data_IF_307934261756
#
_entry.id   IF_307934261756
#
_cell.length_a   1.000
_cell.length_b   1.000
_cell.length_c   1.000
_cell.angle_alpha   90.00
_cell.angle_beta   90.00
_cell.angle_gamma   90.00
#
_symmetry.space_group_name_H-M   'P 1'
#
loop_
_entity.id
_entity.type
_entity.pdbx_description
1 polymer ?
#
# COMPACT_ATOMS: atom_id res chain seq x y z
N UNK A 1 40.89 36.79 6.40
CA UNK A 1 40.43 35.00 6.35
C UNK A 1 39.00 34.61 6.86
N UNK A 2 38.56 34.99 7.83
CA UNK A 2 37.61 35.07 8.79
C UNK A 2 35.93 35.23 7.55
N UNK A 3 36.20 35.90 6.87
CA UNK A 3 34.93 35.87 6.23
C UNK A 3 34.62 35.08 5.05
N UNK A 4 35.73 34.18 4.59
CA UNK A 4 35.12 32.89 3.68
C UNK A 4 35.10 31.82 3.98
N UNK A 5 34.77 31.34 5.48
CA UNK A 5 34.31 30.32 6.19
C UNK A 5 32.92 30.26 6.27
N UNK A 6 32.60 31.38 6.74
CA UNK A 6 31.15 31.96 7.13
C UNK A 6 29.75 31.94 5.54
N UNK A 7 30.22 32.24 4.51
CA UNK A 7 29.83 31.86 3.37
C UNK A 7 29.96 30.30 2.72
N UNK A 8 30.89 29.42 2.95
CA UNK A 8 31.04 27.91 2.97
C UNK A 8 30.42 27.53 3.88
N UNK A 9 29.76 27.61 5.14
CA UNK A 9 28.72 26.91 6.31
C UNK A 9 27.45 27.90 6.24
N UNK A 10 27.21 28.48 5.40
CA UNK A 10 25.78 29.18 4.61
C UNK A 10 25.38 28.17 3.50
N UNK A 11 26.38 27.69 2.52
CA UNK A 11 26.25 27.26 1.24
C UNK A 11 25.77 25.47 1.64
N UNK A 12 26.42 24.90 2.65
CA UNK A 12 26.65 23.46 3.03
C UNK A 12 25.71 23.54 4.02
N UNK A 13 24.88 24.55 4.85
CA UNK A 13 23.58 24.39 5.81
C UNK A 13 22.24 24.35 4.42
N UNK A 14 22.24 25.37 3.44
CA UNK A 14 20.81 25.39 2.41
C UNK A 14 20.89 24.24 1.41
N UNK A 15 22.36 23.53 1.32
CA UNK A 15 21.90 22.48 0.22
C UNK A 15 21.15 21.12 0.75
N UNK A 16 21.15 20.53 1.79
CA UNK A 16 20.19 19.69 2.41
C UNK A 16 18.97 20.01 2.42
N UNK A 17 18.36 21.38 3.01
CA UNK A 17 17.16 21.44 2.70
C UNK A 17 16.35 21.47 1.44
N UNK A 18 16.59 21.93 0.39
CA UNK A 18 16.59 22.18 -0.68
C UNK A 18 16.19 20.47 -1.45
N UNK A 19 17.10 19.32 -1.13
CA UNK A 19 16.78 18.16 -1.73
C UNK A 19 15.96 17.46 -0.57
N UNK A 20 15.06 17.42 0.40
CA UNK A 20 14.13 17.16 0.95
C UNK A 20 13.32 17.66 0.64
N UNK A 21 11.81 17.20 -0.67
CA UNK A 21 10.87 17.35 -0.71
C UNK A 21 9.93 16.62 0.20
N UNK A 22 8.92 16.96 1.34
CA UNK A 22 7.92 16.35 1.35
C UNK A 22 6.80 16.40 0.67
N UNK A 23 6.75 14.97 0.20
CA UNK A 23 5.26 14.79 -0.94
C UNK A 23 4.20 13.87 0.36
N UNK A 24 4.29 14.13 1.21
CA UNK A 24 3.15 13.09 1.95
C UNK A 24 1.55 13.93 1.44
N UNK A 25 1.35 14.86 0.86
CA UNK A 25 0.28 15.43 1.02
C UNK A 25 0.07 15.29 -0.79
N UNK A 26 0.71 14.64 -1.85
CA UNK A 26 0.71 14.54 -2.69
C UNK A 26 -0.08 13.24 -2.87
N UNK A 27 -1.15 13.13 -3.56
CA UNK A 27 -1.73 11.63 -3.74
C UNK A 27 -1.96 11.40 -5.86
N UNK A 28 -1.24 10.36 -6.03
CA UNK A 28 -0.91 10.11 -7.46
C UNK A 28 -2.25 8.90 -7.90
N UNK A 29 -2.33 8.49 -8.76
CA UNK A 29 -2.88 7.66 -9.14
C UNK A 29 -2.14 7.37 -10.31
N UNK A 30 -2.07 5.79 -10.22
CA UNK A 30 -1.26 4.41 -11.32
C UNK A 30 -2.00 3.45 -11.22
N UNK A 31 -1.87 3.33 -13.00
CA UNK A 31 -2.61 2.76 -13.45
C UNK A 31 -1.84 1.39 -14.21
N UNK A 32 -2.33 0.16 -14.22
CA UNK A 32 -1.26 -1.04 -14.61
C UNK A 32 -2.49 -1.61 -15.27
N UNK A 33 -1.75 -1.75 -16.58
CA UNK A 33 -3.19 -3.06 -17.48
C UNK A 33 -2.41 -4.08 -17.66
N UNK A 34 -3.33 -5.05 -16.54
CA UNK A 34 -3.02 -6.71 -16.18
C UNK A 34 -4.02 -7.33 -17.18
N UNK A 35 -5.15 -6.81 -17.72
CA UNK A 35 -5.87 -7.34 -18.67
C UNK A 35 -7.20 -8.51 -17.67
N UNK A 36 -7.70 -7.48 -16.22
CA UNK A 36 -7.99 -8.41 -15.69
C UNK A 36 -10.11 -8.34 -16.20
N UNK A 37 -10.18 -7.60 -17.58
CA UNK A 37 -11.02 -7.00 -17.70
C UNK A 37 -11.90 -6.78 -16.80
N UNK A 38 -11.90 -6.10 -15.84
CA UNK A 38 -12.68 -5.21 -14.60
C UNK A 38 -11.58 -4.27 -14.63
N UNK A 39 -12.12 -3.72 -13.60
CA UNK A 39 -11.70 -2.27 -12.76
C UNK A 39 -11.23 -2.11 -11.48
N UNK A 40 -9.82 -2.45 -11.00
CA UNK A 40 -9.95 -3.09 -9.43
C UNK A 40 -9.10 -1.81 -8.89
N UNK A 41 -9.08 -1.39 -7.83
CA UNK A 41 -8.33 -0.71 -7.47
C UNK A 41 -8.33 -1.35 -5.80
N UNK A 42 -6.74 -1.15 -5.82
CA UNK A 42 -5.75 -1.58 -4.76
C UNK A 42 -5.84 -0.02 -3.59
N UNK A 43 -5.80 -0.51 -2.12
CA UNK A 43 -6.12 0.64 -1.51
C UNK A 43 -4.80 0.03 -0.40
N UNK A 44 -3.55 0.25 -0.03
CA UNK A 44 -2.73 -0.03 0.80
C UNK A 44 -2.40 0.45 2.23
N UNK A 45 -1.97 1.02 2.99
CA UNK A 45 -1.54 1.68 3.77
C UNK A 45 -2.46 2.71 4.39
N UNK A 46 -3.74 2.87 4.75
CA UNK A 46 -4.71 3.74 4.98
C UNK A 46 -4.08 4.23 6.52
N UNK A 47 -3.48 3.90 7.41
CA UNK A 47 -3.15 4.24 8.04
C UNK A 47 -3.90 5.45 8.76
N UNK A 48 -5.75 4.62 8.71
CA UNK A 48 -6.64 5.96 9.31
C UNK A 48 -6.36 6.18 11.32
N UNK A 49 -6.09 7.26 11.36
CA UNK A 49 -5.57 8.10 13.06
C UNK A 49 -6.91 8.52 13.09
N UNK A 50 -7.33 9.75 12.67
CA UNK A 50 -8.87 10.60 13.02
C UNK A 50 -8.71 11.25 11.31
N UNK A 51 -9.98 12.07 11.44
CA UNK A 51 -10.33 12.49 9.97
C UNK A 51 -9.25 13.72 9.36
N UNK A 52 -9.02 13.32 8.26
CA UNK A 52 -7.92 13.52 7.28
C UNK A 52 -8.60 14.10 6.14
N UNK A 53 -8.32 15.06 5.41
CA UNK A 53 -8.05 15.29 4.16
C UNK A 53 -7.61 14.25 3.26
N UNK A 54 -6.41 14.22 3.08
CA UNK A 54 -6.11 12.65 2.93
C UNK A 54 -7.22 11.78 2.09
N UNK A 55 -7.36 10.86 3.92
CA UNK A 55 -8.36 10.24 3.24
C UNK A 55 -9.98 10.46 2.75
N UNK A 56 -10.61 11.51 2.72
CA UNK A 56 -11.59 12.02 2.14
C UNK A 56 -10.59 12.41 0.55
N UNK A 57 -9.57 12.38 0.42
CA UNK A 57 -9.44 12.94 -0.91
C UNK A 57 -9.17 11.16 -1.54
N UNK A 58 -8.80 9.93 -0.63
CA UNK A 58 -8.88 8.83 -1.14
C UNK A 58 -10.44 8.51 -1.66
N UNK A 59 -11.29 8.45 -0.97
CA UNK A 59 -12.52 8.46 -0.79
C UNK A 59 -13.08 8.91 -2.10
N UNK A 60 -12.77 10.29 -2.45
CA UNK A 60 -13.65 10.84 -3.55
C UNK A 60 -13.46 10.39 -5.40
N UNK A 61 -11.42 10.12 -4.98
CA UNK A 61 -10.74 8.88 -6.09
C UNK A 61 -11.78 7.61 -6.08
N UNK A 62 -11.85 7.21 -5.25
CA UNK A 62 -12.51 5.66 -5.26
C UNK A 62 -14.02 5.82 -5.91
N UNK A 63 -14.58 6.37 -5.13
CA UNK A 63 -15.93 7.12 -5.45
C UNK A 63 -16.16 7.61 -7.41
N UNK A 64 -15.23 8.60 -7.53
CA UNK A 64 -14.91 8.73 -9.14
C UNK A 64 -14.74 7.27 -9.50
N UNK A 65 -14.02 6.93 -9.54
CA UNK A 65 -13.17 5.39 -10.27
C UNK A 65 -14.51 4.91 -10.45
N UNK A 66 -15.55 4.07 -9.69
CA UNK A 66 -16.41 3.43 -9.45
C UNK A 66 -16.10 1.99 -9.98
N UNK A 67 -14.91 1.66 -8.94
CA UNK A 67 -14.42 0.09 -9.02
C UNK A 67 -15.52 -0.90 -9.10
N UNK A 68 -15.20 -1.93 -10.26
CA UNK A 68 -16.03 -3.62 -9.86
C UNK A 68 -15.07 -4.04 -8.81
N UNK A 69 -14.01 -4.20 -8.05
CA UNK A 69 -13.53 -4.74 -6.89
C UNK A 69 -12.65 -3.74 -6.41
N UNK A 70 -12.41 -3.89 -4.79
CA UNK A 70 -11.64 -3.19 -4.45
C UNK A 70 -10.71 -4.14 -3.51
N UNK A 71 -9.50 -3.85 -3.81
CA UNK A 71 -8.71 -4.87 -2.12
C UNK A 71 -8.03 -3.77 -0.86
N UNK A 72 -7.69 -4.03 -0.09
CA UNK A 72 -7.53 -3.45 1.14
C UNK A 72 -6.17 -4.20 1.03
N UNK A 73 -4.69 -3.12 1.38
CA UNK A 73 -3.79 -4.32 1.26
C UNK A 73 -3.01 -3.82 2.33
N UNK A 74 -3.69 -4.10 3.74
CA UNK A 74 -3.25 -3.99 4.99
C UNK A 74 -2.96 -2.27 5.22
N UNK A 75 -2.33 -2.33 6.62
CA UNK A 75 -2.12 -1.19 7.71
C UNK A 75 -3.57 0.15 7.22
N UNK A 76 -4.42 -1.13 7.77
CA UNK A 76 -5.31 0.24 7.54
C UNK A 76 -6.08 1.02 8.77
N UNK A 77 -5.16 0.41 9.84
CA UNK A 77 -4.56 0.78 11.46
C UNK A 77 -3.68 0.65 11.93
N UNK A 78 -3.70 1.64 12.98
CA UNK A 78 -1.96 1.36 13.52
C UNK A 78 -2.09 1.78 15.21
N UNK A 79 -1.14 1.84 15.35
CA UNK A 79 -0.89 1.78 17.08
C UNK A 79 -1.29 3.76 17.42
N UNK A 80 -1.47 4.71 16.50
CA UNK A 80 -1.97 5.83 16.47
C UNK A 80 -3.30 6.16 16.19
N UNK A 81 -4.38 4.58 15.82
CA UNK A 81 -5.57 4.96 14.96
C UNK A 81 -6.21 4.91 16.53
N UNK A 82 -7.49 5.72 16.63
CA UNK A 82 -7.84 6.27 18.19
C UNK A 82 -9.87 6.51 18.14
N UNK A 83 -9.92 6.45 16.68
CA UNK A 83 -11.25 6.48 16.51
C UNK A 83 -11.66 5.49 14.99
N UNK A 84 -12.49 4.13 16.41
CA UNK A 84 -12.65 3.21 15.52
C UNK A 84 -13.89 3.48 15.01
N UNK A 85 -14.73 4.40 15.30
CA UNK A 85 -15.86 4.63 14.78
C UNK A 85 -15.68 5.35 13.36
N UNK A 86 -14.72 6.64 12.71
CA UNK A 86 -14.32 7.19 12.02
C UNK A 86 -13.96 5.57 10.94
N UNK A 87 -12.61 4.99 11.33
CA UNK A 87 -12.55 4.10 10.75
C UNK A 87 -13.62 2.85 9.79
N UNK A 88 -14.60 2.59 10.44
CA UNK A 88 -15.68 2.45 10.28
C UNK A 88 -16.40 3.17 9.19
N UNK A 89 -16.73 4.56 9.14
CA UNK A 89 -17.21 5.43 8.14
C UNK A 89 -16.66 5.70 6.79
N UNK A 90 -15.45 5.59 7.43
CA UNK A 90 -14.63 5.39 5.64
C UNK A 90 -14.82 3.54 5.34
N UNK A 91 -14.52 2.69 5.64
CA UNK A 91 -15.07 1.68 5.06
C UNK A 91 -16.43 1.30 4.95
N UNK A 92 -17.30 2.01 5.38
CA UNK A 92 -18.81 2.16 4.95
C UNK A 92 -18.88 2.73 3.25
N UNK A 93 -18.54 4.28 3.35
CA UNK A 93 -18.38 4.59 2.42
C UNK A 93 -17.51 3.68 0.64
N UNK A 94 -16.40 3.40 1.03
CA UNK A 94 -15.72 2.71 0.20
C UNK A 94 -16.88 1.43 -0.65
N UNK A 95 -17.52 1.80 -1.55
CA UNK A 95 -18.07 1.16 -2.40
C UNK A 95 -17.61 0.74 -3.48
N UNK A 96 -18.26 -1.03 -3.61
CA UNK A 96 -17.56 -1.87 -5.09
C UNK A 96 -18.40 -3.40 -5.08
N UNK A 97 -18.54 -3.77 -6.29
CA UNK A 97 -19.25 -4.62 -6.69
C UNK A 97 -18.87 -6.47 -5.95
N UNK A 98 -17.07 -6.35 -5.36
CA UNK A 98 -16.53 -7.32 -4.84
C UNK A 98 -15.74 -6.37 -4.07
N UNK A 99 -15.22 -6.83 -2.44
CA UNK A 99 -14.48 -6.09 -1.73
C UNK A 99 -13.58 -7.03 -0.88
N UNK A 100 -12.45 -7.36 -1.24
CA UNK A 100 -11.45 -7.79 -0.27
C UNK A 100 -10.28 -7.14 0.18
N UNK A 101 -9.78 -7.82 1.43
CA UNK A 101 -8.67 -7.38 2.36
C UNK A 101 -7.60 -8.51 2.55
N UNK A 102 -6.56 -7.62 2.93
CA UNK A 102 -5.21 -8.48 3.46
C UNK A 102 -4.93 -7.91 4.82
N UNK A 103 -4.27 -8.21 6.05
CA UNK A 103 -3.79 -7.82 6.51
C UNK A 103 -2.11 -7.70 6.45
N UNK A 104 -1.92 -6.04 7.32
CA UNK A 104 -0.74 -6.00 7.61
C UNK A 104 -0.29 -5.96 8.88
N UNK A 105 1.29 -6.10 9.09
CA UNK A 105 1.53 -5.51 10.37
C UNK A 105 1.17 -4.79 11.48
N UNK A 106 0.90 -3.48 11.26
CA UNK A 106 0.41 -2.42 12.13
C UNK A 106 -0.99 -3.14 12.70
N UNK A 107 -1.76 -3.73 11.59
CA UNK A 107 -3.13 -4.27 12.32
C UNK A 107 -2.50 -5.44 13.85
N UNK A 108 -1.56 -5.97 13.90
CA UNK A 108 -1.43 -7.23 14.03
C UNK A 108 -0.95 -6.65 15.43
N UNK A 109 0.38 -5.40 15.52
CA UNK A 109 1.32 -4.87 16.49
C UNK A 109 0.71 -3.63 16.97
N UNK A 110 -0.42 -3.91 17.05
CA UNK A 110 -1.24 -2.85 17.73
C UNK A 110 -2.35 -2.99 18.11
N UNK A 111 -2.86 -4.69 18.18
CA UNK A 111 -3.62 -5.41 18.65
C UNK A 111 -4.95 -5.56 18.02
N UNK A 112 -5.09 -4.83 17.23
CA UNK A 112 -6.45 -4.69 16.55
C UNK A 112 -6.99 -4.95 15.52
N UNK A 113 -6.18 -6.04 15.04
CA UNK A 113 -6.89 -7.22 14.06
C UNK A 113 -8.18 -7.51 14.02
N UNK A 114 -8.66 -8.14 15.22
CA UNK A 114 -9.84 -8.44 15.51
C UNK A 114 -10.97 -7.83 14.93
N UNK A 115 -10.73 -6.48 15.62
CA UNK A 115 -11.70 -5.07 15.22
C UNK A 115 -11.55 -5.19 13.89
N UNK A 116 -10.42 -4.96 13.29
CA UNK A 116 -10.23 -4.64 11.90
C UNK A 116 -11.47 -5.73 11.05
N UNK A 117 -10.91 -6.93 11.01
CA UNK A 117 -11.84 -8.34 10.46
C UNK A 117 -13.15 -8.03 10.96
N UNK A 118 -13.73 -7.44 12.04
CA UNK A 118 -15.02 -7.28 12.24
C UNK A 118 -15.68 -6.34 11.51
N UNK A 119 -15.12 -5.19 11.57
CA UNK A 119 -15.49 -4.37 10.60
C UNK A 119 -15.55 -4.22 9.40
N UNK A 120 -14.57 -4.98 8.77
CA UNK A 120 -14.45 -5.25 7.19
C UNK A 120 -15.64 -6.47 7.38
N UNK A 121 -15.45 -7.26 7.71
CA UNK A 121 -16.74 -8.89 7.70
C UNK A 121 -17.97 -8.41 7.44
N UNK A 122 -18.51 -7.15 8.38
CA UNK A 122 -19.51 -6.52 8.86
C UNK A 122 -19.87 -5.86 7.29
N UNK A 123 -19.00 -5.42 6.78
CA UNK A 123 -19.32 -4.39 5.24
C UNK A 123 -18.80 -4.81 3.95
N UNK A 124 -19.09 -6.56 3.97
CA UNK A 124 -18.99 -7.53 3.24
C UNK A 124 -17.73 -7.48 2.61
N UNK A 125 -16.74 -7.22 3.13
CA UNK A 125 -15.35 -7.49 2.84
C UNK A 125 -15.02 -9.41 3.49
N UNK A 126 -13.96 -9.40 1.89
CA UNK A 126 -13.72 -10.90 2.44
C UNK A 126 -12.26 -11.49 2.37
N UNK A 127 -11.79 -11.20 3.62
CA UNK A 127 -9.98 -11.68 3.77
C UNK A 127 -9.70 -12.92 2.93
N UNK A 128 -8.98 -12.20 2.40
CA UNK A 128 -7.83 -13.28 1.32
C UNK A 128 -6.51 -13.56 2.47
N UNK A 129 -6.97 -15.09 2.52
CA UNK A 129 -5.55 -16.05 3.41
C UNK A 129 -5.60 -17.17 2.39
N UNK A 130 -4.79 -17.73 1.83
CA UNK A 130 -4.51 -18.77 0.81
C UNK A 130 -5.50 -18.39 -0.70
N UNK A 131 -5.96 -19.20 -1.16
CA UNK A 131 -7.23 -19.19 -2.18
C UNK A 131 -8.26 -18.50 -2.07
N UNK A 132 -8.78 -17.55 -2.90
CA UNK A 132 -10.17 -17.35 -2.88
C UNK A 132 -10.68 -17.19 -3.82
N UNK A 133 -11.49 -17.42 -4.38
CA UNK A 133 -13.04 -17.76 -5.40
C UNK A 133 -13.22 -15.97 -5.98
N UNK A 134 -13.05 -15.25 -6.99
CA UNK A 134 -13.87 -14.43 -7.18
C UNK A 134 -14.82 -14.41 -8.27
N UNK A 135 -16.11 -13.87 -8.47
CA UNK A 135 -16.89 -14.43 -9.32
C UNK A 135 -16.00 -12.73 -10.40
N UNK A 136 -15.75 -12.03 -10.77
CA UNK A 136 -15.14 -11.40 -11.44
C UNK A 136 -13.81 -11.79 -11.96
N UNK A 137 -13.06 -11.64 -10.98
CA UNK A 137 -11.25 -11.82 -11.56
C UNK A 137 -11.19 -13.64 -11.93
N UNK A 138 -11.50 -14.09 -10.73
CA UNK A 138 -11.38 -15.53 -11.05
C UNK A 138 -10.46 -16.05 -9.38
N UNK A 139 -9.57 -16.44 -9.61
CA UNK A 139 -8.56 -16.84 -8.43
C UNK A 139 -8.23 -15.99 -7.60
N UNK A 140 -7.90 -15.26 -6.60
CA UNK A 140 -6.89 -14.61 -6.09
C UNK A 140 -6.62 -15.41 -4.89
N UNK A 141 -4.96 -15.20 -4.61
CA UNK A 141 -4.32 -15.68 -3.50
C UNK A 141 -3.46 -14.77 -2.78
N UNK A 142 -3.99 -15.30 -1.37
CA UNK A 142 -3.62 -13.91 -0.28
C UNK A 142 -2.71 -14.12 0.37
N UNK A 143 -1.14 -13.88 1.05
CA UNK A 143 -0.63 -13.72 1.91
C UNK A 143 -0.67 -12.61 3.15
N UNK A 144 -0.80 -13.69 4.20
CA UNK A 144 -1.27 -13.06 5.50
C UNK A 144 -0.10 -12.48 5.91
N UNK A 145 0.54 -11.19 6.77
CA UNK A 145 1.38 -10.71 7.42
C UNK A 145 2.09 -12.13 7.93
N UNK A 146 3.32 -12.32 8.25
CA UNK A 146 4.16 -13.03 8.98
C UNK A 146 5.74 -12.12 9.66
N UNK A 147 5.54 -11.80 10.36
CA UNK A 147 6.82 -11.11 11.56
C UNK A 147 8.29 -11.82 11.29
N UNK A 148 8.39 -13.39 10.63
CA UNK A 148 9.36 -13.59 10.48
C UNK A 148 9.62 -13.41 8.71
N UNK A 149 8.46 -13.39 8.05
CA UNK A 149 8.79 -12.89 6.74
C UNK A 149 9.13 -14.23 5.65
N UNK A 150 8.59 -15.16 6.29
CA UNK A 150 7.86 -16.40 5.94
C UNK A 150 6.87 -17.13 5.06
N UNK A 151 6.83 -17.15 4.19
CA UNK A 151 5.50 -17.08 3.52
C UNK A 151 5.32 -18.88 2.95
N UNK A 152 4.19 -19.68 2.80
CA UNK A 152 4.32 -20.86 2.48
C UNK A 152 4.46 -20.96 0.77
N UNK A 153 5.17 -21.88 0.10
CA UNK A 153 5.37 -21.69 -1.26
C UNK A 153 3.99 -21.86 -2.03
N UNK A 154 3.35 -21.42 -3.11
CA UNK A 154 2.10 -21.01 -4.00
C UNK A 154 2.69 -20.69 -5.27
N UNK A 155 1.93 -21.75 -5.95
CA UNK A 155 2.07 -21.84 -7.66
C UNK A 155 0.35 -21.05 -7.69
N UNK A 156 0.58 -20.23 -8.65
CA UNK A 156 -0.53 -18.90 -8.48
C UNK A 156 -0.95 -18.50 -9.81
N UNK A 157 -1.91 -18.66 -10.67
CA UNK A 157 -2.46 -17.97 -11.86
C UNK A 157 -3.56 -17.22 -11.65
N UNK A 158 -2.99 -15.99 -12.28
CA UNK A 158 -3.90 -14.53 -11.89
C UNK A 158 -3.64 -13.33 -10.95
N UNK A 159 -4.22 -13.40 -9.67
CA UNK A 159 -3.82 -12.09 -8.71
C UNK A 159 -3.40 -12.65 -7.49
N UNK A 160 -2.17 -12.27 -6.87
CA UNK A 160 -1.38 -12.37 -6.04
C UNK A 160 -1.69 -10.65 -4.68
N UNK A 161 -2.48 -11.26 -3.70
CA UNK A 161 -2.49 -9.71 -3.17
C UNK A 161 -1.49 -10.16 -1.47
N UNK A 162 -0.50 -9.22 -1.33
CA UNK A 162 -0.06 -9.59 0.16
C UNK A 162 0.13 -8.08 0.52
N UNK A 163 0.48 -7.91 1.75
CA UNK A 163 0.93 -6.52 2.66
C UNK A 163 2.24 -6.16 2.48
N UNK A 164 3.53 -7.48 2.61
CA UNK A 164 5.26 -7.64 2.39
C UNK A 164 5.70 -8.15 0.90
N UNK A 165 6.16 -7.10 0.02
CA UNK A 165 6.44 -7.39 -1.09
C UNK A 165 7.54 -8.55 -1.25
N UNK A 166 8.13 -9.10 0.23
CA UNK A 166 9.33 -10.28 0.07
C UNK A 166 7.88 -11.80 -0.26
N UNK A 167 6.89 -11.47 -0.16
CA UNK A 167 5.90 -12.83 -0.06
C UNK A 167 6.53 -13.23 -1.97
N UNK A 168 6.66 -11.99 -2.58
CA UNK A 168 6.82 -12.61 -4.11
C UNK A 168 8.11 -13.67 -4.60
N UNK A 169 9.06 -14.12 -3.37
CA UNK A 169 9.87 -14.77 -3.80
C UNK A 169 9.40 -16.07 -3.30
N UNK A 170 8.19 -16.30 -2.64
CA UNK A 170 7.64 -17.75 -2.19
C UNK A 170 6.21 -17.84 -3.14
N UNK A 171 6.31 -16.92 -4.50
CA UNK A 171 5.00 -17.23 -5.34
C UNK A 171 5.63 -17.84 -6.39
N UNK A 172 4.93 -18.58 -7.31
CA UNK A 172 5.57 -19.49 -8.89
C UNK A 172 4.42 -19.33 -9.65
N UNK A 173 4.37 -19.38 -10.99
CA UNK A 173 3.87 -19.64 -12.17
C UNK A 173 3.56 -17.95 -11.98
N UNK A 174 2.31 -17.98 -13.26
CA UNK A 174 1.66 -16.63 -14.20
C UNK A 174 0.84 -15.75 -13.08
N UNK A 175 1.56 -15.35 -12.75
CA UNK A 175 0.62 -14.11 -11.67
C UNK A 175 1.15 -12.93 -11.60
N UNK A 176 0.25 -12.06 -11.20
CA UNK A 176 0.53 -10.10 -11.15
C UNK A 176 0.36 -10.20 -9.20
N UNK A 177 1.56 -9.85 -8.94
CA UNK A 177 1.24 -9.44 -7.81
C UNK A 177 1.18 -7.72 -7.30
N UNK A 178 -0.09 -7.23 -6.01
CA UNK A 178 -0.12 -6.36 -5.52
C UNK A 178 0.69 -6.16 -4.24
N UNK A 179 1.46 -5.52 -3.93
CA UNK A 179 2.24 -5.40 -2.76
C UNK A 179 2.21 -3.97 -2.15
N UNK A 180 2.50 -3.70 -1.07
CA UNK A 180 3.08 -2.29 -0.65
C UNK A 180 4.88 -2.35 0.18
N UNK A 181 5.49 -1.08 -0.27
CA UNK A 181 6.28 -1.03 1.04
C UNK A 181 6.24 0.24 1.77
N UNK A 182 6.76 0.42 2.97
CA UNK A 182 7.01 1.47 3.91
C UNK A 182 7.08 2.60 3.02
N UNK A 183 6.18 3.65 2.59
CA UNK A 183 6.50 4.90 2.51
C UNK A 183 7.69 5.11 1.15
N UNK A 184 7.47 3.62 0.02
CA UNK A 184 8.15 3.49 -0.70
C UNK A 184 10.04 3.90 -1.07
N UNK A 185 9.96 3.24 0.76
CA UNK A 185 11.54 3.67 0.55
C UNK A 185 11.86 5.15 0.85
N UNK A 186 12.99 5.25 0.96
CA UNK A 186 14.04 6.13 0.79
C UNK A 186 14.82 6.31 -0.52
N UNK A 187 14.21 6.76 -1.64
CA UNK A 187 15.09 6.72 -3.21
C UNK A 187 15.14 7.79 -3.59
N UNK A 188 16.73 8.54 -3.83
CA UNK A 188 16.67 9.72 -4.90
C UNK A 188 17.56 9.37 -6.12
N UNK A 189 16.97 9.75 -7.08
CA UNK A 189 17.80 9.96 -8.51
C UNK A 189 17.21 8.17 -8.96
N UNK A 190 16.27 7.55 -8.43
CA UNK A 190 16.24 5.52 -8.84
C UNK A 190 17.42 5.18 -8.06
N UNK A 191 18.37 5.65 -7.17
CA UNK A 191 18.91 4.70 -6.14
C UNK A 191 18.34 4.77 -4.61
N UNK A 192 17.98 3.47 -4.24
CA UNK A 192 17.51 3.25 -2.65
C UNK A 192 18.62 3.54 -1.88
N UNK A 193 18.19 4.03 -0.93
CA UNK A 193 19.26 4.68 0.05
C UNK A 193 18.41 4.06 1.11
N UNK A 194 17.29 3.88 1.56
CA UNK A 194 17.31 2.78 2.77
C UNK A 194 15.79 2.02 1.84
N UNK A 195 15.55 0.87 2.75
CA UNK A 195 14.49 0.20 2.47
C UNK A 195 14.71 -0.84 3.46
N UNK A 196 13.50 -1.51 3.84
CA UNK A 196 13.05 -2.92 4.91
C UNK A 196 12.76 -4.17 4.13
N UNK A 197 12.74 -3.72 2.39
CA UNK A 197 12.34 -5.19 1.87
C UNK A 197 13.69 -4.83 0.52
N UNK A 198 13.71 -5.45 -0.02
CA UNK A 198 13.93 -6.69 -1.34
C UNK A 198 13.59 -5.44 -2.43
N UNK A 199 12.00 -5.67 -2.40
CA UNK A 199 11.15 -4.70 -3.46
C UNK A 199 10.66 -3.56 -2.81
N UNK A 200 10.99 -2.47 -3.60
CA UNK A 200 10.73 -1.03 -2.65
C UNK A 200 9.74 -0.58 -2.78
N UNK A 201 9.51 -0.32 -4.52
CA UNK A 201 8.24 0.19 -5.08
C UNK A 201 8.47 0.40 -6.86
N UNK A 202 7.93 0.07 -7.56
CA UNK A 202 7.10 0.20 -8.78
C UNK A 202 7.12 -1.26 -9.49
N UNK A 203 7.55 -1.52 -10.69
CA UNK A 203 6.91 -3.02 -11.28
C UNK A 203 8.35 -3.91 -11.35
N UNK A 204 8.17 -5.04 -10.48
CA UNK A 204 9.16 -6.09 -11.05
C UNK A 204 9.29 -7.40 -12.00
N UNK A 205 9.68 -8.13 -12.20
CA UNK A 205 9.11 -9.24 -13.01
C UNK A 205 10.85 -10.16 -13.23
N UNK A 206 9.94 -11.27 -12.96
CA UNK A 206 10.80 -12.61 -12.66
C UNK A 206 10.02 -13.96 -13.28
N UNK A 207 10.77 -14.00 -14.39
CA UNK A 207 10.16 -15.06 -15.51
C UNK A 207 8.69 -14.68 -15.48
N UNK A 208 7.75 -15.69 -16.01
CA UNK A 208 6.15 -15.41 -15.72
C UNK A 208 5.62 -14.78 -14.73
N UNK A 209 5.88 -14.35 -13.95
CA UNK A 209 5.31 -13.73 -12.76
C UNK A 209 5.76 -12.15 -12.39
N UNK A 210 5.12 -11.28 -12.21
CA UNK A 210 5.27 -9.46 -11.99
C UNK A 210 4.77 -9.66 -10.56
N UNK A 211 5.86 -8.72 -10.44
CA UNK A 211 5.15 -7.53 -8.75
C UNK A 211 5.03 -6.15 -9.67
N UNK A 212 4.32 -5.64 -8.33
CA UNK A 212 3.67 -4.36 -8.18
C UNK A 212 3.62 -3.96 -6.55
N UNK A 213 4.74 -3.03 -6.45
CA UNK A 213 4.68 -2.52 -4.97
C UNK A 213 4.76 -1.15 -5.25
N UNK A 214 3.50 -0.97 -4.40
CA UNK A 214 3.01 0.49 -4.02
C UNK A 214 3.79 1.27 -2.75
N UNK A 215 3.86 2.56 -3.04
CA UNK A 215 4.10 3.62 -1.59
C UNK A 215 3.17 3.80 -0.84
N UNK A 216 2.21 3.05 -1.21
CA UNK A 216 0.64 3.51 -0.28
C UNK A 216 0.08 4.72 -0.05
N UNK A 217 -0.77 4.66 0.86
CA UNK A 217 -1.90 5.91 1.18
C UNK A 217 -1.76 6.53 2.46
N UNK A 218 -1.06 6.33 3.34
CA UNK A 218 -1.32 6.82 4.66
C UNK A 218 0.30 6.83 5.49
N UNK A 219 0.60 7.13 6.17
CA UNK A 219 1.85 6.92 7.03
C UNK A 219 1.84 7.16 8.34
N UNK A 220 2.59 6.29 8.93
CA UNK A 220 2.66 6.87 10.63
C UNK A 220 3.14 7.66 10.87
N UNK A 221 4.13 8.42 10.37
CA UNK A 221 4.86 9.60 10.66
C UNK A 221 4.41 10.76 9.15
N UNK A 222 3.77 11.95 9.27
CA UNK A 222 3.50 12.81 8.19
C UNK A 222 4.96 13.40 7.34
N UNK A 223 5.91 12.04 6.86
CA UNK A 223 7.23 12.81 6.66
C UNK A 223 7.36 11.60 5.77
N UNK A 224 7.23 12.17 4.14
CA UNK A 224 7.61 11.20 2.89
C UNK A 224 8.71 12.00 1.97
N UNK A 225 9.91 11.84 1.84
CA UNK A 225 10.93 12.29 1.21
C UNK A 225 10.84 11.98 0.09
N UNK A 226 10.66 12.05 -1.25
CA UNK A 226 10.55 12.30 -2.88
C UNK A 226 9.76 10.40 -2.73
N UNK A 227 8.56 10.97 -2.05
CA UNK A 227 7.28 9.68 -2.08
C UNK A 227 5.86 9.86 -1.97
N UNK A 228 5.32 10.36 -2.87
CA UNK A 228 3.83 10.85 -2.96
C UNK A 228 2.97 9.71 -2.76
N UNK A 229 1.52 9.88 -2.03
CA UNK A 229 0.82 8.88 -1.98
C UNK A 229 0.35 7.91 -2.82
N UNK A 230 0.39 7.11 -2.79
CA UNK A 230 -0.09 6.21 -4.53
C UNK A 230 -1.43 5.65 -4.13
N UNK A 231 -2.53 5.93 -4.92
CA UNK A 231 -3.61 5.09 -5.14
C UNK A 231 -3.41 4.03 -6.68
N UNK A 232 -3.84 2.08 -6.96
CA UNK A 232 -3.34 2.35 -7.84
C UNK A 232 -4.99 1.62 -8.30
N UNK A 233 -4.92 1.85 -9.65
CA UNK A 233 -5.80 0.91 -10.79
C UNK A 233 -5.26 -0.04 -11.36
N UNK A 234 -6.09 -1.15 -11.69
CA UNK A 234 -5.73 -2.31 -12.39
C UNK A 234 -6.82 -2.50 -13.49
N UNK A 235 -6.34 -2.75 -14.43
CA UNK A 235 -7.43 -2.47 -15.59
C UNK A 235 -7.25 -4.28 -16.45
#
# INVERSE_FOLDING_TARGET
MKRRLLLGAVAASTLPAVLFTDESHLLEKTIIEAGLGVKLVFLPDLHIHHRERRVDDVLRIVEAEDPDVVVLGGDLVDEYTRDDHYVKEVITEIQANEKYFVMGNHEYWSGKDSMVRKILNQRGYREIRGAVESPKIGKIYGFDWNDERRYPEATVEGLVVAHDPNAFDYVRGRCLMHARHTNGGLVIGGVTLYSNSTYVRGYYRSGEKSLYVSRGLGHIIPLRPFSSLELVIVL
#
